data_IF_707274081007
#
_entry.id   IF_707274081007
#
_cell.length_a   1.000
_cell.length_b   1.000
_cell.length_c   1.000
_cell.angle_alpha   90.00
_cell.angle_beta   90.00
_cell.angle_gamma   90.00
#
_symmetry.space_group_name_H-M   'P 1'
#
loop_
_entity.id
_entity.type
_entity.pdbx_description
1 polymer ?
#
# COMPACT_ATOMS: atom_id res chain seq x y z
N UNK A 1 15.65 -39.70 5.08
CA UNK A 1 15.76 -38.75 4.23
C UNK A 1 14.19 -38.24 4.75
N UNK A 2 13.57 -38.86 4.65
CA UNK A 2 11.77 -38.34 5.05
C UNK A 2 11.81 -37.26 6.71
N UNK A 3 12.14 -38.52 7.78
CA UNK A 3 12.33 -38.40 8.93
C UNK A 3 13.14 -37.29 9.71
N UNK A 4 14.30 -37.25 8.43
CA UNK A 4 15.28 -35.55 8.60
C UNK A 4 14.32 -34.56 8.82
N UNK A 5 13.92 -34.60 7.32
CA UNK A 5 13.17 -33.27 6.78
C UNK A 5 11.83 -32.99 7.57
N UNK A 6 11.31 -33.96 7.87
CA UNK A 6 10.16 -33.77 8.77
C UNK A 6 10.94 -33.36 10.44
N UNK A 7 11.66 -33.73 10.76
CA UNK A 7 12.51 -32.99 12.17
C UNK A 7 12.93 -31.73 12.04
N UNK A 8 13.71 -31.27 10.86
CA UNK A 8 14.64 -30.32 10.48
C UNK A 8 12.89 -29.02 10.44
N UNK A 9 11.68 -29.27 10.02
CA UNK A 9 10.51 -28.40 9.52
C UNK A 9 9.77 -28.12 11.20
N UNK A 10 9.90 -29.43 11.91
CA UNK A 10 9.61 -29.29 13.13
C UNK A 10 10.22 -28.11 13.92
N UNK A 11 11.27 -28.55 13.94
CA UNK A 11 12.52 -27.63 14.84
C UNK A 11 12.37 -26.08 14.37
N UNK A 12 12.36 -25.93 12.90
CA UNK A 12 11.96 -24.71 12.92
C UNK A 12 10.47 -23.83 12.73
N UNK A 13 10.18 -23.82 13.96
CA UNK A 13 8.81 -23.33 14.35
C UNK A 13 8.16 -22.14 13.77
N UNK A 14 9.47 -21.75 13.30
CA UNK A 14 8.30 -20.07 12.76
C UNK A 14 8.27 -20.32 11.15
N UNK A 15 9.37 -21.13 10.88
CA UNK A 15 8.75 -21.50 9.69
C UNK A 15 7.54 -22.39 9.09
N UNK A 16 7.62 -23.58 10.04
CA UNK A 16 5.94 -24.12 10.24
C UNK A 16 4.78 -23.21 10.38
N UNK A 17 5.15 -22.02 11.28
CA UNK A 17 3.49 -21.40 11.48
C UNK A 17 3.06 -20.47 10.69
N UNK A 18 4.64 -19.69 9.74
CA UNK A 18 4.04 -19.07 8.84
C UNK A 18 3.44 -19.92 7.39
N UNK A 19 3.92 -21.44 7.19
CA UNK A 19 3.76 -22.25 6.11
C UNK A 19 1.80 -22.41 6.72
N UNK A 20 1.46 -22.67 8.23
CA UNK A 20 0.30 -22.93 8.15
C UNK A 20 -0.44 -21.45 8.05
N UNK A 21 -0.09 -20.37 8.66
CA UNK A 21 -0.74 -19.07 8.91
C UNK A 21 -0.90 -18.60 7.51
N UNK A 22 0.05 -18.81 6.49
CA UNK A 22 -0.21 -18.01 5.52
C UNK A 22 -1.79 -18.82 4.70
N UNK A 23 -1.74 -19.65 4.38
CA UNK A 23 -3.19 -20.62 3.34
C UNK A 23 -4.19 -20.34 4.54
N UNK A 24 -4.42 -19.62 6.05
CA UNK A 24 -5.13 -19.52 6.60
C UNK A 24 -5.64 -18.25 6.06
N UNK A 25 -4.44 -17.25 6.48
CA UNK A 25 -4.79 -15.88 6.40
C UNK A 25 -5.06 -15.33 5.26
N UNK A 26 -4.94 -15.86 4.01
CA UNK A 26 -5.81 -15.75 2.73
C UNK A 26 -6.77 -16.20 2.31
N UNK A 27 -7.19 -16.98 3.26
CA UNK A 27 -8.86 -17.83 3.40
C UNK A 27 -9.77 -17.09 3.79
N UNK A 28 -9.12 -16.35 4.85
CA UNK A 28 -9.90 -15.55 5.67
C UNK A 28 -9.81 -14.17 4.95
N UNK A 29 -8.96 -13.42 4.55
CA UNK A 29 -8.72 -12.44 3.21
C UNK A 29 -9.63 -12.36 2.19
N UNK A 30 -9.71 -13.68 1.97
CA UNK A 30 -10.77 -13.86 0.43
C UNK A 30 -12.35 -13.81 0.94
N UNK A 31 -12.05 -14.44 1.73
CA UNK A 31 -13.46 -14.75 2.51
C UNK A 31 -14.74 -13.54 2.73
N UNK A 32 -13.79 -12.50 3.45
CA UNK A 32 -13.87 -11.12 3.86
C UNK A 32 -13.97 -9.91 2.59
N UNK A 33 -12.81 -10.00 2.12
CA UNK A 33 -12.72 -8.90 1.06
C UNK A 33 -12.87 -8.85 0.21
N UNK A 34 -13.00 -10.51 -0.70
CA UNK A 34 -13.16 -10.64 -2.12
C UNK A 34 -15.01 -9.90 -2.50
N UNK A 35 -15.14 -9.00 -2.37
CA UNK A 35 -16.25 -8.27 -2.63
C UNK A 35 -15.63 -7.07 -3.72
N UNK A 36 -16.24 -7.40 -5.17
CA UNK A 36 -16.31 -6.26 -5.58
C UNK A 36 -17.79 -5.56 -6.21
N UNK A 37 -18.86 -5.42 -5.60
CA UNK A 37 -20.08 -4.61 -5.43
C UNK A 37 -19.65 -3.63 -4.34
N UNK A 38 -19.61 -2.56 -5.17
CA UNK A 38 -19.71 -0.83 -3.89
C UNK A 38 -21.27 -0.62 -3.73
N UNK A 39 -22.03 -0.93 -2.16
CA UNK A 39 -23.30 -1.42 -1.74
C UNK A 39 -23.79 0.34 -1.90
N UNK A 40 -23.17 1.34 -1.82
CA UNK A 40 -23.50 2.57 -1.85
C UNK A 40 -22.43 3.67 -2.23
N UNK A 41 -22.81 4.75 -3.17
CA UNK A 41 -21.86 5.44 -3.61
C UNK A 41 -21.97 6.64 -3.35
N UNK A 42 -20.95 7.89 -2.51
CA UNK A 42 -20.44 9.06 -1.90
C UNK A 42 -21.50 10.18 -2.85
N UNK A 43 -22.13 10.93 -2.95
CA UNK A 43 -22.91 11.52 -4.11
C UNK A 43 -23.09 13.11 -3.58
N UNK A 44 -22.34 13.45 -3.79
CA UNK A 44 -22.93 15.40 -3.73
C UNK A 44 -24.20 15.52 -4.97
N UNK A 45 -25.04 16.68 -4.96
CA UNK A 45 -26.16 16.78 -5.67
C UNK A 45 -26.01 18.83 -5.91
N UNK A 46 -25.33 19.60 -6.85
CA UNK A 46 -25.32 20.95 -7.03
C UNK A 46 -25.99 21.30 -7.66
N UNK A 47 -26.12 22.66 -7.74
CA UNK A 47 -27.20 23.65 -8.57
C UNK A 47 -28.28 24.16 -8.22
N UNK A 48 -29.04 24.66 -8.85
CA UNK A 48 -30.67 25.32 -8.49
C UNK A 48 -31.52 24.32 -7.92
N UNK A 49 -31.58 23.25 -8.08
CA UNK A 49 -32.80 21.76 -8.29
C UNK A 49 -32.09 20.78 -7.30
N UNK A 50 -30.89 20.80 -6.52
CA UNK A 50 -30.06 20.03 -6.14
C UNK A 50 -30.82 19.64 -5.04
N UNK A 51 -31.74 19.91 -3.64
CA UNK A 51 -32.33 19.40 -2.93
C UNK A 51 -33.80 18.43 -3.43
N UNK A 52 -35.17 19.12 -4.57
CA UNK A 52 -35.33 17.73 -5.26
C UNK A 52 -34.92 16.92 -6.08
N UNK A 53 -33.69 16.95 -6.34
CA UNK A 53 -32.84 16.01 -7.28
C UNK A 53 -32.80 14.72 -6.01
N UNK A 54 -31.83 15.17 -5.11
CA UNK A 54 -30.91 14.73 -3.71
C UNK A 54 -32.35 13.82 -2.92
N UNK A 55 -33.66 14.33 -3.33
CA UNK A 55 -34.67 13.67 -2.40
C UNK A 55 -35.35 12.89 -3.59
N UNK A 56 -35.22 12.21 -4.72
CA UNK A 56 -35.41 11.75 -6.05
C UNK A 56 -34.15 10.34 -5.81
N UNK A 57 -33.60 10.79 -5.75
CA UNK A 57 -31.76 9.42 -6.14
C UNK A 57 -32.46 7.74 -5.17
N UNK A 58 -32.07 6.83 -5.48
CA UNK A 58 -32.05 5.65 -5.16
C UNK A 58 -31.38 5.65 -3.94
N UNK A 59 -31.43 4.99 -2.74
CA UNK A 59 -30.75 5.24 -1.37
C UNK A 59 -28.83 4.47 -2.17
N UNK A 60 -29.16 3.71 -2.86
CA UNK A 60 -27.68 3.07 -3.80
C UNK A 60 -27.14 4.54 -4.05
N UNK A 61 -27.46 5.54 -3.78
CA UNK A 61 -26.72 6.96 -4.35
C UNK A 61 -26.42 7.93 -2.94
N UNK A 62 -25.90 7.50 -1.90
CA UNK A 62 -26.23 8.06 -0.50
C UNK A 62 -25.41 9.26 -0.74
N UNK A 63 -26.41 10.51 -0.90
CA UNK A 63 -26.10 11.80 -0.82
C UNK A 63 -25.42 12.54 0.70
N UNK A 64 -24.21 12.66 0.61
CA UNK A 64 -23.46 13.47 1.48
C UNK A 64 -23.53 14.44 1.60
N UNK A 65 -23.85 15.26 -0.10
CA UNK A 65 -23.72 16.74 0.35
C UNK A 65 -24.97 17.58 -0.60
N UNK A 66 -25.60 18.61 -0.73
CA UNK A 66 -26.41 19.11 -1.46
C UNK A 66 -26.64 20.51 -1.31
N UNK A 67 -25.69 20.84 -2.41
CA UNK A 67 -24.95 22.66 -2.56
C UNK A 67 -25.88 23.74 -3.43
N UNK A 68 -27.16 23.81 -3.62
CA UNK A 68 -27.89 24.52 -4.66
C UNK A 68 -27.31 26.07 -5.59
N UNK A 69 -26.15 26.66 -4.79
CA UNK A 69 -25.00 27.56 -5.22
C UNK A 69 -24.36 27.29 -6.12
N UNK A 70 -23.56 25.50 -5.62
CA UNK A 70 -22.69 25.05 -6.96
C UNK A 70 -22.71 25.12 -8.10
N UNK A 71 -21.53 25.05 -8.50
CA UNK A 71 -21.36 25.14 -10.03
C UNK A 71 -20.92 23.44 -10.45
N UNK A 72 -20.97 23.48 -11.53
CA UNK A 72 -20.33 22.45 -12.28
C UNK A 72 -19.13 22.28 -11.71
N UNK A 73 -18.17 23.53 -11.73
CA UNK A 73 -16.85 23.72 -11.56
C UNK A 73 -16.30 22.88 -10.41
N UNK A 74 -17.50 23.40 -9.30
CA UNK A 74 -17.12 23.12 -7.68
C UNK A 74 -17.42 21.66 -7.68
N UNK A 75 -18.84 20.65 -8.52
CA UNK A 75 -19.03 19.39 -8.52
C UNK A 75 -17.69 18.22 -9.03
N UNK A 76 -16.86 19.01 -10.17
CA UNK A 76 -15.45 18.82 -10.96
C UNK A 76 -14.47 18.59 -9.56
N UNK A 77 -14.59 19.68 -8.99
CA UNK A 77 -13.44 19.49 -7.86
C UNK A 77 -13.66 18.85 -6.57
N UNK A 78 -14.79 18.24 -6.29
CA UNK A 78 -15.16 17.40 -5.31
C UNK A 78 -14.52 15.92 -6.04
N UNK A 79 -14.71 15.94 -6.82
CA UNK A 79 -14.31 14.90 -8.00
C UNK A 79 -13.30 14.25 -7.30
N UNK A 80 -12.22 15.33 -8.48
CA UNK A 80 -10.82 15.49 -8.31
C UNK A 80 -10.69 15.17 -6.97
N UNK A 81 -10.94 16.35 -6.18
CA UNK A 81 -10.18 15.60 -4.84
C UNK A 81 -10.99 14.49 -3.74
N UNK A 82 -11.58 12.97 -4.28
CA UNK A 82 -11.94 12.28 -4.10
C UNK A 82 -13.20 12.28 -2.81
N UNK A 83 -13.78 13.35 -2.72
CA UNK A 83 -14.65 13.45 -1.45
C UNK A 83 -15.84 12.70 -1.78
N UNK A 84 -16.64 12.87 -2.99
CA UNK A 84 -17.54 12.25 -3.81
C UNK A 84 -17.13 11.08 -4.72
N UNK A 85 -18.07 10.38 -5.20
CA UNK A 85 -17.83 9.11 -6.25
C UNK A 85 -18.73 9.19 -7.38
N UNK A 86 -19.58 9.90 -7.16
CA UNK A 86 -20.60 11.00 -8.30
C UNK A 86 -20.90 12.18 -7.94
N UNK A 87 -21.53 13.43 -8.87
CA UNK A 87 -22.23 14.96 -8.54
C UNK A 87 -22.97 14.76 -9.76
N UNK A 88 -24.29 15.07 -8.91
CA UNK A 88 -25.15 15.78 -10.06
C UNK A 88 -25.36 17.18 -10.09
N UNK A 89 -25.09 17.67 -11.22
CA UNK A 89 -25.14 18.83 -11.65
C UNK A 89 -26.42 19.24 -11.88
N UNK A 90 -27.57 19.99 -11.33
CA UNK A 90 -28.73 20.17 -11.75
C UNK A 90 -28.57 21.76 -12.07
N UNK A 91 -30.15 21.82 -13.11
CA UNK A 91 -30.09 23.80 -13.28
C UNK A 91 -30.39 23.32 -15.04
N UNK A 92 -29.49 22.14 -15.93
CA UNK A 92 -29.65 21.72 -17.27
C UNK A 92 -30.86 20.37 -17.28
N UNK A 93 -31.33 20.71 -18.68
CA UNK A 93 -31.88 19.43 -18.63
C UNK A 93 -31.74 18.70 -19.92
N UNK A 94 -31.27 17.49 -20.34
CA UNK A 94 -31.25 16.31 -18.66
C UNK A 94 -30.14 16.93 -17.17
N UNK A 95 -30.66 16.35 -16.60
CA UNK A 95 -29.35 16.44 -15.54
C UNK A 95 -27.87 15.90 -15.34
N UNK A 96 -26.87 16.59 -15.70
CA UNK A 96 -25.48 16.31 -15.78
C UNK A 96 -25.42 15.02 -14.18
N UNK A 97 -24.88 13.90 -14.47
CA UNK A 97 -24.07 13.15 -13.68
C UNK A 97 -22.99 13.25 -14.24
N UNK A 98 -22.17 13.71 -13.39
CA UNK A 98 -20.01 13.46 -13.51
C UNK A 98 -20.05 12.11 -12.35
N UNK A 99 -19.46 10.94 -12.85
CA UNK A 99 -18.61 10.21 -12.30
C UNK A 99 -17.46 10.11 -12.33
N UNK A 100 -16.53 9.93 -10.98
CA UNK A 100 -15.22 9.39 -11.08
C UNK A 100 -14.72 8.60 -11.49
N UNK A 101 -14.60 8.63 -12.60
CA UNK A 101 -13.59 6.92 -13.73
C UNK A 101 -11.95 6.61 -12.79
N UNK A 102 -11.60 7.21 -11.60
CA UNK A 102 -10.47 6.86 -10.92
C UNK A 102 -10.63 5.63 -10.03
N UNK A 103 -12.34 5.83 -9.72
CA UNK A 103 -12.50 4.58 -8.61
C UNK A 103 -13.58 3.41 -9.71
N UNK A 104 -12.77 2.74 -10.47
CA UNK A 104 -12.94 2.40 -11.42
C UNK A 104 -14.27 1.20 -11.24
N UNK A 105 -14.55 0.59 -9.67
CA UNK A 105 -15.86 -0.55 -9.27
C UNK A 105 -16.88 0.68 -9.20
N UNK A 106 -16.57 1.91 -7.99
CA UNK A 106 -17.89 2.51 -8.08
C UNK A 106 -17.92 3.43 -9.65
N UNK A 107 -17.23 3.93 -10.64
CA UNK A 107 -17.34 3.94 -11.28
C UNK A 107 -18.65 3.21 -12.22
N UNK A 108 -17.85 1.85 -12.66
CA UNK A 108 -18.81 0.77 -13.10
C UNK A 108 -20.36 0.81 -12.55
N UNK A 109 -20.22 1.00 -11.43
CA UNK A 109 -21.55 0.82 -10.31
C UNK A 109 -22.35 1.72 -10.70
N UNK A 110 -21.79 3.09 -10.77
CA UNK A 110 -22.80 3.96 -11.36
C UNK A 110 -23.42 4.06 -12.71
N UNK A 111 -22.29 3.61 -13.47
CA UNK A 111 -23.00 4.07 -15.24
C UNK A 111 -23.89 2.81 -14.67
N UNK A 112 -23.63 1.75 -14.30
CA UNK A 112 -24.53 0.65 -14.86
C UNK A 112 -26.33 1.08 -13.98
N UNK A 113 -26.09 2.17 -12.85
CA UNK A 113 -27.44 2.40 -11.83
C UNK A 113 -27.76 3.24 -13.11
N UNK A 114 -27.55 4.45 -13.74
CA UNK A 114 -27.45 5.42 -14.28
C UNK A 114 -28.21 5.47 -15.56
N UNK A 115 -27.99 4.11 -16.20
CA UNK A 115 -28.26 3.79 -17.87
C UNK A 115 -29.30 3.06 -17.21
N UNK A 116 -30.30 2.59 -16.56
CA UNK A 116 -31.29 2.23 -15.73
C UNK A 116 -32.51 2.94 -15.76
N UNK A 117 -32.20 4.30 -15.41
CA UNK A 117 -33.14 5.62 -15.79
C UNK A 117 -33.54 6.06 -16.83
N UNK A 118 -32.92 5.00 -18.07
CA UNK A 118 -33.77 5.65 -19.53
C UNK A 118 -33.42 6.45 -19.97
N UNK A 119 -32.58 7.42 -19.78
CA UNK A 119 -32.14 8.70 -20.17
C UNK A 119 -32.00 9.82 -20.09
N UNK A 120 -32.75 9.68 -19.26
CA UNK A 120 -33.34 10.47 -18.18
C UNK A 120 -32.39 11.64 -17.37
N UNK A 121 -30.94 11.42 -17.21
CA UNK A 121 -29.57 11.76 -16.52
C UNK A 121 -28.62 11.93 -17.91
N UNK A 122 -27.87 12.60 -18.21
CA UNK A 122 -26.65 12.62 -19.31
C UNK A 122 -25.44 12.04 -18.16
N UNK A 123 -25.05 11.14 -18.50
CA UNK A 123 -23.61 10.90 -17.80
C UNK A 123 -22.56 11.38 -18.23
N UNK A 124 -21.33 11.80 -17.37
CA UNK A 124 -20.21 11.45 -17.91
C UNK A 124 -19.28 11.28 -16.94
N UNK A 125 -17.97 10.11 -17.81
CA UNK A 125 -16.89 9.93 -16.54
C UNK A 125 -15.66 10.37 -16.51
N UNK A 126 -15.78 11.24 -15.88
CA UNK A 126 -14.34 12.16 -15.53
C UNK A 126 -12.87 10.84 -15.40
N UNK A 127 -11.60 11.36 -15.85
CA UNK A 127 -10.19 10.94 -15.44
C UNK A 127 -9.96 9.88 -15.86
N UNK A 128 -11.08 8.43 -16.70
CA UNK A 128 -10.94 7.48 -17.22
C UNK A 128 -12.58 7.51 -18.10
N UNK A 129 -12.34 8.40 -18.85
CA UNK A 129 -13.76 7.61 -19.85
C UNK A 129 -14.02 6.12 -20.03
N UNK A 130 -12.92 5.56 -20.74
CA UNK A 130 -13.22 4.70 -21.28
C UNK A 130 -13.09 3.49 -20.32
N UNK A 131 -13.12 3.44 -18.92
CA UNK A 131 -12.74 2.99 -17.63
C UNK A 131 -12.38 1.72 -17.71
N UNK A 132 -11.04 2.51 -18.19
CA UNK A 132 -9.97 1.07 -18.29
C UNK A 132 -9.34 0.63 -17.66
N UNK A 133 -9.23 -0.09 -16.92
CA UNK A 133 -8.54 -0.80 -15.78
C UNK A 133 -7.32 -0.74 -15.60
N UNK A 134 -6.43 -0.93 -16.61
CA UNK A 134 -5.07 -0.66 -16.49
C UNK A 134 -4.38 0.98 -15.99
N UNK A 135 -5.91 1.84 -16.32
CA UNK A 135 -5.00 3.31 -16.03
C UNK A 135 -5.19 3.43 -14.33
N UNK A 136 -6.21 2.43 -13.39
CA UNK A 136 -6.12 2.74 -12.30
C UNK A 136 -4.90 1.37 -11.52
N UNK A 137 -5.28 0.36 -12.40
CA UNK A 137 -3.76 -0.65 -11.59
C UNK A 137 -2.95 -0.26 -11.71
N UNK A 138 -2.34 0.13 -12.99
CA UNK A 138 -0.78 0.45 -12.77
C UNK A 138 0.02 1.33 -11.71
N UNK A 139 -0.72 2.54 -11.17
CA UNK A 139 -0.59 3.61 -10.31
C UNK A 139 -0.36 2.85 -9.03
N UNK A 140 -1.28 1.92 -8.69
CA UNK A 140 -1.01 0.93 -7.57
C UNK A 140 -0.02 -0.32 -7.25
N UNK A 141 0.21 -0.68 -9.19
CA UNK A 141 1.20 -1.84 -9.12
C UNK A 141 2.37 -0.68 -9.16
N UNK A 142 2.81 0.30 -9.18
CA UNK A 142 3.90 0.85 -9.10
C UNK A 142 4.74 0.57 -7.48
N UNK A 143 3.30 0.95 -6.74
CA UNK A 143 3.82 1.09 -5.36
C UNK A 143 4.13 -0.88 -5.07
N UNK A 144 3.20 -1.35 -5.75
CA UNK A 144 3.58 -2.66 -5.36
C UNK A 144 4.76 -3.08 -5.53
N UNK A 145 5.54 -3.13 -6.85
CA UNK A 145 7.10 -3.32 -7.19
C UNK A 145 7.58 -2.96 -6.56
N UNK A 146 7.80 -1.68 -6.07
CA UNK A 146 8.20 -1.04 -4.89
C UNK A 146 8.65 -1.50 -3.56
N UNK A 147 7.21 -2.17 -3.25
CA UNK A 147 7.14 -2.74 -1.80
C UNK A 147 7.80 -4.20 -1.79
N UNK A 148 7.63 -5.07 -3.26
CA UNK A 148 8.03 -6.25 -3.20
C UNK A 148 9.39 -5.78 -3.64
N UNK A 149 9.99 -5.35 -4.23
CA UNK A 149 11.86 -5.26 -4.19
C UNK A 149 12.72 -4.61 -3.16
N UNK A 150 11.37 -3.35 -2.54
CA UNK A 150 12.21 -2.45 -1.17
C UNK A 150 12.30 -3.84 -0.55
N UNK A 151 11.36 -4.10 0.08
CA UNK A 151 11.17 -5.09 1.60
C UNK A 151 11.74 -6.34 1.29
N UNK A 152 12.08 -7.10 -0.28
CA UNK A 152 12.78 -8.04 0.08
C UNK A 152 14.19 -8.09 -0.31
N UNK A 153 14.56 -7.10 -1.12
CA UNK A 153 16.34 -6.74 -1.17
C UNK A 153 16.65 -6.07 0.37
N UNK A 154 15.80 -5.43 1.05
CA UNK A 154 16.58 -4.89 1.76
C UNK A 154 16.88 -5.93 2.92
N UNK A 155 15.76 -6.89 2.87
CA UNK A 155 15.55 -7.68 4.64
C UNK A 155 16.76 -8.72 4.24
N UNK A 156 16.49 -9.33 2.87
CA UNK A 156 17.61 -10.16 2.17
C UNK A 156 18.97 -9.72 2.81
N UNK A 157 19.58 -8.19 2.11
CA UNK A 157 20.37 -7.77 2.36
C UNK A 157 20.81 -7.76 3.33
N UNK A 158 20.51 -7.23 4.42
CA UNK A 158 20.55 -7.09 5.68
C UNK A 158 20.83 -8.44 6.57
N UNK A 159 19.97 -9.27 6.60
CA UNK A 159 20.37 -10.90 6.77
C UNK A 159 21.64 -11.37 6.60
N UNK A 160 21.80 -11.43 5.24
CA UNK A 160 23.14 -12.26 4.80
C UNK A 160 24.27 -11.49 5.52
N UNK A 161 24.07 -10.17 5.68
CA UNK A 161 25.40 -9.64 6.16
C UNK A 161 25.38 -10.05 7.91
N UNK A 162 24.44 -10.38 8.75
CA UNK A 162 24.40 -11.15 9.84
C UNK A 162 24.94 -12.63 9.55
N UNK A 163 24.52 -13.60 8.81
CA UNK A 163 25.11 -14.66 8.14
C UNK A 163 26.78 -14.84 7.98
N UNK A 164 26.95 -13.21 7.39
CA UNK A 164 28.50 -13.27 7.32
C UNK A 164 29.43 -12.94 8.38
N UNK A 165 28.31 -12.90 9.59
CA UNK A 165 29.30 -12.28 10.82
C UNK A 165 29.52 -10.59 10.59
N UNK A 166 29.60 -9.53 9.01
CA UNK A 166 29.91 -8.30 9.30
C UNK A 166 29.08 -7.36 10.25
N UNK A 167 27.70 -8.08 10.86
CA UNK A 167 26.88 -7.11 11.48
C UNK A 167 27.98 -7.06 13.08
N UNK A 168 28.78 -7.52 13.60
CA UNK A 168 29.38 -7.81 15.11
C UNK A 168 30.45 -6.95 14.42
N UNK A 169 31.26 -6.65 13.87
CA UNK A 169 32.24 -6.07 13.47
C UNK A 169 31.84 -4.33 14.00
N UNK A 170 30.31 -3.91 13.21
CA UNK A 170 29.83 -2.90 13.14
C UNK A 170 29.24 -2.63 14.75
N UNK A 171 29.30 -3.45 15.33
CA UNK A 171 28.52 -3.22 16.94
C UNK A 171 30.00 -3.11 17.31
N UNK A 172 31.06 -2.83 17.06
CA UNK A 172 32.69 -2.60 17.89
C UNK A 172 32.86 -0.89 17.32
N UNK A 173 31.74 -0.40 16.22
CA UNK A 173 32.51 0.64 16.41
C UNK A 173 31.42 1.79 16.39
N UNK A 174 32.00 2.98 17.18
CA UNK A 174 31.70 3.78 17.59
C UNK A 174 30.48 4.63 16.97
N UNK A 175 29.54 3.86 16.25
CA UNK A 175 28.60 4.74 15.11
C UNK A 175 27.18 4.72 15.65
N UNK A 176 26.19 5.25 15.77
CA UNK A 176 25.07 5.32 16.25
C UNK A 176 23.85 4.32 15.45
N UNK A 177 23.03 3.17 15.81
CA UNK A 177 23.03 2.79 15.08
C UNK A 177 21.80 3.13 13.96
N UNK A 178 21.19 4.43 13.95
CA UNK A 178 20.46 4.93 13.38
C UNK A 178 20.98 6.08 12.17
N UNK A 179 22.44 6.14 12.18
CA UNK A 179 23.58 5.76 11.31
C UNK A 179 24.11 4.60 9.72
N UNK A 180 24.22 3.69 10.99
CA UNK A 180 23.80 2.48 9.85
C UNK A 180 23.14 2.37 9.47
N UNK A 181 22.03 2.42 10.03
CA UNK A 181 20.76 1.82 8.95
C UNK A 181 20.58 2.97 7.85
N UNK A 182 20.17 3.98 8.00
CA UNK A 182 20.49 4.82 6.74
C UNK A 182 21.73 4.98 5.95
N UNK A 183 22.69 4.67 6.20
CA UNK A 183 23.52 4.19 5.54
C UNK A 183 23.42 2.79 4.79
N UNK A 184 22.82 1.89 4.94
CA UNK A 184 22.44 0.63 4.01
C UNK A 184 21.53 0.63 3.02
N UNK A 185 20.41 1.63 3.90
CA UNK A 185 19.01 1.92 3.31
C UNK A 185 19.27 2.89 1.87
N UNK A 186 20.56 4.07 1.89
CA UNK A 186 20.92 4.93 0.96
C UNK A 186 20.90 4.25 -0.37
N UNK A 187 21.49 3.13 -0.82
CA UNK A 187 22.37 2.46 -1.84
C UNK A 187 20.68 1.65 -2.42
N UNK A 188 19.93 0.94 -1.80
CA UNK A 188 18.49 0.79 -2.05
C UNK A 188 17.41 2.09 -2.15
N UNK A 189 17.40 2.35 -1.93
CA UNK A 189 16.35 4.17 -2.07
C UNK A 189 16.98 3.99 -3.30
N UNK A 190 18.25 4.75 -3.49
CA UNK A 190 18.53 4.90 -4.86
C UNK A 190 18.08 4.23 -5.90
N UNK A 191 18.58 2.79 -6.00
CA UNK A 191 17.87 1.74 -6.99
C UNK A 191 16.47 1.50 -7.29
N UNK A 192 15.66 1.61 -5.90
CA UNK A 192 14.14 2.01 -6.10
C UNK A 192 13.90 2.92 -6.25
N UNK A 193 14.84 4.06 -5.93
CA UNK A 193 13.99 5.35 -7.28
C UNK A 193 14.50 5.45 -8.51
N UNK A 194 15.40 4.89 -8.89
CA UNK A 194 15.57 4.24 -10.51
C UNK A 194 14.42 3.03 -10.67
N UNK A 195 14.15 2.53 -10.18
CA UNK A 195 13.32 1.37 -11.24
C UNK A 195 12.45 2.43 -11.10
N UNK A 196 11.47 3.03 -9.53
CA UNK A 196 9.85 3.64 -9.83
C UNK A 196 9.91 4.80 -11.41
N UNK A 197 10.73 5.08 -11.20
CA UNK A 197 11.34 5.85 -12.36
C UNK A 197 11.14 5.28 -13.98
N UNK A 198 11.92 4.52 -13.71
CA UNK A 198 11.61 3.58 -14.89
C UNK A 198 9.85 3.07 -14.86
N UNK A 199 9.61 2.00 -14.12
CA UNK A 199 8.34 1.58 -14.00
C UNK A 199 6.98 2.82 -14.27
N UNK A 200 7.04 3.75 -14.32
CA UNK A 200 6.14 4.93 -14.27
C UNK A 200 5.96 5.38 -15.45
N UNK A 201 7.09 5.23 -15.95
CA UNK A 201 7.29 5.90 -17.54
C UNK A 201 6.77 4.63 -18.42
N UNK A 202 7.47 3.74 -18.14
CA UNK A 202 6.87 2.18 -18.61
C UNK A 202 5.17 2.46 -18.69
N UNK A 203 4.48 2.69 -17.62
CA UNK A 203 3.34 2.79 -17.72
C UNK A 203 2.40 4.06 -18.10
N UNK A 204 3.34 5.13 -18.32
CA UNK A 204 2.71 5.60 -19.34
C UNK A 204 2.83 5.64 -20.59
N UNK A 205 4.06 5.26 -21.16
CA UNK A 205 4.25 4.88 -22.77
C UNK A 205 3.50 3.36 -23.31
N UNK A 206 3.73 2.17 -22.66
CA UNK A 206 2.65 1.06 -23.00
C UNK A 206 1.36 1.00 -22.49
N UNK A 207 1.10 1.99 -21.53
CA UNK A 207 -0.46 2.09 -21.63
C UNK A 207 -0.91 3.07 -21.28
N UNK A 208 -0.55 4.23 -21.97
CA UNK A 208 -1.10 5.47 -22.25
C UNK A 208 -1.45 5.76 -20.75
N UNK A 209 -1.34 5.46 -19.29
CA UNK A 209 -1.73 6.14 -17.78
C UNK A 209 -1.60 7.80 -18.35
N UNK A 210 -2.18 8.50 -17.78
CA UNK A 210 -2.11 9.86 -18.06
C UNK A 210 -1.36 10.35 -16.47
N UNK A 211 -0.92 11.28 -16.49
CA UNK A 211 0.02 11.60 -15.59
C UNK A 211 -0.48 13.37 -15.41
N UNK A 212 -1.46 13.95 -15.37
CA UNK A 212 -2.30 15.07 -14.91
C UNK A 212 -1.64 15.83 -13.87
N UNK A 213 -1.28 15.30 -12.84
CA UNK A 213 -0.66 16.34 -11.51
C UNK A 213 1.04 16.42 -11.69
N UNK A 214 1.30 17.30 -10.45
CA UNK A 214 1.99 17.54 -9.93
C UNK A 214 3.78 15.92 -10.05
N UNK A 215 4.66 16.12 -10.85
CA UNK A 215 5.51 15.12 -10.71
C UNK A 215 6.94 15.47 -9.39
N UNK A 216 6.82 16.79 -8.58
CA UNK A 216 7.20 16.54 -7.62
C UNK A 216 6.24 16.28 -6.23
N UNK A 217 4.97 16.44 -6.53
CA UNK A 217 4.21 16.09 -5.90
C UNK A 217 4.33 14.33 -6.04
N UNK A 218 4.38 13.93 -6.69
CA UNK A 218 4.29 12.36 -7.26
C UNK A 218 5.57 11.84 -6.38
N UNK A 219 6.67 12.35 -6.87
CA UNK A 219 7.77 12.20 -6.29
C UNK A 219 8.38 11.65 -4.72
N UNK A 220 7.96 13.22 -3.86
CA UNK A 220 7.56 13.19 -3.04
C UNK A 220 6.83 12.33 -1.72
N UNK A 221 5.97 11.68 -2.79
CA UNK A 221 4.94 10.67 -2.60
C UNK A 221 5.60 8.94 -2.05
N UNK A 222 6.18 8.83 -3.10
CA UNK A 222 7.01 8.15 -3.51
C UNK A 222 7.91 7.98 -2.63
N UNK A 223 9.28 8.60 -2.58
CA UNK A 223 10.24 9.22 -1.36
C UNK A 223 9.67 8.47 -0.11
N UNK A 224 8.68 8.87 0.33
CA UNK A 224 8.20 8.69 1.90
C UNK A 224 7.76 7.31 1.78
N UNK A 225 7.17 6.79 0.62
CA UNK A 225 6.70 5.66 0.75
C UNK A 225 7.92 5.02 0.61
N UNK A 226 8.79 4.64 -0.54
CA UNK A 226 10.17 4.11 -0.02
C UNK A 226 10.65 3.57 0.92
N UNK A 227 10.88 5.04 2.13
CA UNK A 227 11.27 4.89 2.95
C UNK A 227 10.56 4.06 4.07
N UNK A 228 9.16 4.08 4.64
CA UNK A 228 8.12 3.04 4.73
C UNK A 228 8.81 1.57 4.23
N UNK A 229 8.88 1.31 3.49
CA UNK A 229 8.67 -0.18 2.47
C UNK A 229 10.68 -0.80 3.19
N UNK A 230 11.47 0.15 2.35
CA UNK A 230 12.72 -0.41 3.03
C UNK A 230 13.13 -0.02 4.95
N UNK A 231 12.20 0.65 5.35
CA UNK A 231 11.91 0.49 6.80
C UNK A 231 11.77 -0.76 7.39
N UNK A 232 10.70 -1.45 6.58
CA UNK A 232 10.13 -2.95 6.57
C UNK A 232 10.69 -3.74 6.66
N UNK A 233 11.36 -3.69 5.22
CA UNK A 233 12.74 -4.22 5.15
C UNK A 233 13.92 -4.35 6.26
N UNK A 234 14.55 -3.62 6.84
CA UNK A 234 15.17 -3.77 7.61
C UNK A 234 14.55 -4.56 9.10
N UNK A 235 12.85 -3.97 9.41
CA UNK A 235 12.44 -4.63 10.33
C UNK A 235 12.37 -6.09 10.34
N UNK A 236 11.84 -6.55 9.12
CA UNK A 236 11.88 -7.95 8.93
C UNK A 236 12.72 -8.77 9.20
N UNK A 237 14.22 -8.19 8.80
CA UNK A 237 15.69 -8.49 9.13
C UNK A 237 15.88 -8.48 10.65
N UNK A 238 15.29 -8.09 11.38
CA UNK A 238 15.83 -7.70 12.72
C UNK A 238 14.99 -9.00 13.43
N UNK A 239 13.87 -9.57 12.39
CA UNK A 239 12.95 -10.71 13.26
C UNK A 239 13.21 -12.13 12.79
N UNK A 240 14.24 -11.97 11.28
CA UNK A 240 14.52 -13.24 10.62
C UNK A 240 15.89 -13.53 10.76
N UNK A 241 16.52 -15.37 10.98
CA UNK A 241 17.42 -15.70 10.99
C UNK A 241 18.57 -15.86 9.90
N UNK A 242 17.72 -16.51 8.88
CA UNK A 242 17.86 -16.68 7.66
C UNK A 242 17.41 -16.24 6.61
N UNK A 243 17.66 -15.90 5.75
CA UNK A 243 17.66 -15.12 3.73
C UNK A 243 16.26 -15.75 3.50
N UNK A 244 16.00 -17.50 3.92
CA UNK A 244 14.75 -17.88 3.83
C UNK A 244 13.90 -17.52 4.60
N UNK A 245 14.15 -17.23 5.77
CA UNK A 245 13.45 -16.69 6.48
C UNK A 245 12.53 -15.23 6.53
N UNK A 246 13.60 -14.58 5.96
CA UNK A 246 13.62 -13.58 5.35
C UNK A 246 12.33 -12.88 4.62
N UNK A 247 12.75 -14.02 3.46
CA UNK A 247 11.85 -14.22 2.14
C UNK A 247 9.95 -14.20 2.32
N UNK A 248 10.26 -15.49 3.14
CA UNK A 248 9.00 -16.03 3.42
C UNK A 248 8.03 -14.91 4.47
N UNK A 249 8.55 -14.24 5.72
CA UNK A 249 8.10 -13.31 6.15
C UNK A 249 8.20 -12.04 5.26
N UNK A 250 8.67 -11.81 4.67
CA UNK A 250 8.52 -10.45 3.50
C UNK A 250 6.90 -10.69 2.64
N UNK A 251 7.11 -11.84 2.22
CA UNK A 251 5.73 -12.08 1.74
C UNK A 251 4.30 -12.42 2.58
N UNK A 252 4.85 -12.64 3.84
CA UNK A 252 3.92 -12.38 5.05
C UNK A 252 3.29 -11.04 4.95
N UNK A 253 3.96 -10.25 4.95
CA UNK A 253 3.92 -8.76 5.05
C UNK A 253 3.12 -8.24 3.50
N UNK A 254 3.48 -8.90 2.58
CA UNK A 254 3.16 -8.65 1.25
C UNK A 254 1.64 -8.73 0.73
N UNK A 255 1.45 -9.74 1.14
CA UNK A 255 0.50 -10.48 0.85
C UNK A 255 -0.95 -9.54 1.34
N UNK A 256 -1.19 -9.58 2.10
CA UNK A 256 -2.33 -8.35 3.12
C UNK A 256 -1.93 -7.11 1.85
N UNK A 257 -0.68 -6.33 1.93
CA UNK A 257 -1.00 -5.34 0.95
C UNK A 257 -1.62 -5.55 -0.90
N UNK A 258 -1.43 -6.65 -0.64
CA UNK A 258 -2.00 -6.73 -2.02
C UNK A 258 -3.27 -7.13 -2.15
N UNK A 259 -3.98 -7.71 -1.44
CA UNK A 259 -5.36 -7.64 -1.00
C UNK A 259 -6.06 -6.96 -0.91
N UNK A 260 -5.72 -6.08 0.54
CA UNK A 260 -6.33 -4.88 1.08
C UNK A 260 -5.77 -3.78 1.37
N UNK A 261 -4.89 -3.05 0.41
CA UNK A 261 -4.50 -1.89 -0.11
C UNK A 261 -5.60 -1.22 -1.08
N UNK A 262 -6.86 -1.71 -1.28
CA UNK A 262 -7.56 -0.91 -2.12
C UNK A 262 -7.20 -1.15 -3.78
N UNK A 263 -6.01 -1.83 -4.11
CA UNK A 263 -5.53 -2.26 -5.39
C UNK A 263 -6.69 -3.16 -6.29
N UNK A 264 -7.16 -4.32 -5.63
CA UNK A 264 -7.89 -5.36 -6.23
C UNK A 264 -8.92 -5.60 -5.76
N UNK A 265 -9.29 -5.15 -4.43
CA UNK A 265 -10.70 -4.88 -3.78
C UNK A 265 -11.10 -3.43 -3.08
N UNK A 266 -11.94 -3.11 -3.91
CA UNK A 266 -12.43 -1.79 -2.57
C UNK A 266 -12.18 -1.39 -1.75
N UNK A 267 -11.80 -0.81 -0.91
CA UNK A 267 -11.59 -0.60 0.42
C UNK A 267 -13.39 -0.98 1.63
N UNK A 268 -13.99 0.33 0.83
CA UNK A 268 -15.28 0.67 0.58
C UNK A 268 -16.35 -1.09 0.74
N UNK A 269 -15.60 -1.65 -0.70
CA UNK A 269 -16.43 -2.94 -0.70
C UNK A 269 -16.40 -4.14 0.50
N UNK A 270 -15.22 -3.94 1.62
CA UNK A 270 -14.66 -4.69 2.51
C UNK A 270 -15.51 -4.83 3.66
N UNK A 271 -15.67 -6.16 4.16
CA UNK A 271 -15.96 -6.10 5.42
C UNK A 271 -15.62 -5.49 6.40
N UNK A 272 -15.91 -4.14 7.55
CA UNK A 272 -15.63 -3.17 7.95
C UNK A 272 -14.51 -4.19 9.26
N UNK A 273 -15.07 -5.47 9.41
CA UNK A 273 -13.62 -6.87 10.36
C UNK A 273 -12.16 -6.68 9.65
N UNK A 274 -12.09 -6.53 8.45
CA UNK A 274 -10.91 -6.47 7.57
C UNK A 274 -10.74 -5.41 7.30
N UNK A 275 -11.45 -4.20 6.83
CA UNK A 275 -11.16 -3.05 6.41
C UNK A 275 -10.41 -2.03 6.85
N UNK A 276 -10.27 -1.99 8.14
CA UNK A 276 -9.52 -1.36 9.34
C UNK A 276 -8.07 -2.07 8.64
N UNK A 277 -7.82 -3.24 8.44
CA UNK A 277 -6.14 -3.41 8.47
C UNK A 277 -5.90 -3.17 7.27
N UNK A 278 -6.60 -2.60 5.86
CA UNK A 278 -6.22 -2.17 4.48
C UNK A 278 -5.63 -0.80 4.89
N UNK A 279 -6.58 0.38 5.99
CA UNK A 279 -6.30 1.51 6.42
C UNK A 279 -4.29 1.49 7.19
N UNK A 280 -4.13 0.09 7.77
CA UNK A 280 -3.00 0.33 8.22
C UNK A 280 -1.85 -0.20 7.27
N UNK A 281 -1.98 -0.20 6.05
CA UNK A 281 -0.97 -0.69 5.23
C UNK A 281 -0.47 0.90 4.31
N UNK A 282 1.01 0.57 4.25
CA UNK A 282 1.69 2.04 3.52
C UNK A 282 1.27 1.95 2.13
N UNK A 283 1.22 1.06 1.07
CA UNK A 283 0.59 0.23 -0.09
C UNK A 283 -0.88 1.09 -0.39
N UNK A 284 -1.71 1.23 0.72
CA UNK A 284 -3.18 2.14 0.44
C UNK A 284 -3.18 3.24 0.35
N UNK A 285 -2.46 3.59 1.24
CA UNK A 285 -1.95 5.42 1.14
C UNK A 285 -0.93 5.87 -0.12
N UNK A 286 0.13 5.56 -0.64
CA UNK A 286 0.53 5.15 -2.14
C UNK A 286 -0.08 5.02 -3.18
N UNK A 287 -1.23 4.40 -2.44
CA UNK A 287 -2.54 4.26 -3.95
C UNK A 287 -3.24 5.23 -4.37
N UNK A 288 -3.53 5.44 -2.86
CA UNK A 288 -4.11 7.38 -3.16
C UNK A 288 -3.42 8.47 -3.69
N UNK A 289 -2.61 8.28 -2.84
CA UNK A 289 -1.13 9.14 -3.69
C UNK A 289 -1.38 9.20 -5.24
N UNK A 290 -0.97 8.15 -5.84
CA UNK A 290 -0.41 7.95 -7.04
C UNK A 290 -1.67 8.11 -7.74
N UNK A 291 -2.64 7.35 -7.72
CA UNK A 291 -4.10 7.33 -8.52
C UNK A 291 -4.68 8.88 -8.31
N UNK A 292 -4.43 9.84 -7.18
CA UNK A 292 -5.24 11.02 -7.30
C UNK A 292 -4.00 11.99 -7.76
N UNK A 293 -2.81 11.64 -8.12
CA UNK A 293 -1.70 12.92 -8.86
C UNK A 293 -1.66 12.24 -10.32
N UNK A 294 -1.66 11.38 -10.57
CA UNK A 294 -1.39 10.77 -12.12
C UNK A 294 -3.05 10.72 -12.66
N UNK A 295 -4.12 10.37 -12.51
CA UNK A 295 -5.18 10.47 -12.95
C UNK A 295 -6.00 11.79 -12.64
N UNK A 296 -6.50 12.27 -11.31
CA UNK A 296 -7.39 13.59 -10.93
C UNK A 296 -6.68 14.52 -11.46
N UNK A 297 -4.91 14.34 -11.37
CA UNK A 297 -4.46 16.00 -11.25
C UNK A 297 -4.50 16.13 -9.86
N UNK A 298 -4.59 15.45 -8.56
CA UNK A 298 -5.02 16.29 -7.19
C UNK A 298 -3.81 16.68 -6.70
N UNK A 299 -4.01 18.07 -6.60
CA UNK A 299 -2.71 18.94 -5.74
C UNK A 299 -2.81 17.89 -4.13
N UNK A 300 -1.86 18.57 -3.84
CA UNK A 300 -1.19 18.04 -2.23
C UNK A 300 -2.18 17.93 -1.02
N UNK A 301 -2.70 19.11 -1.66
CA UNK A 301 -3.77 19.39 -0.25
C UNK A 301 -4.90 19.22 -0.19
N UNK A 302 -5.08 18.79 -0.93
CA UNK A 302 -6.41 17.29 -1.36
C UNK A 302 -5.76 16.01 -1.04
N UNK A 303 -4.88 15.73 -0.86
CA UNK A 303 -3.79 14.62 -0.28
C UNK A 303 -3.08 14.57 0.65
N UNK A 304 -3.41 15.25 1.48
CA UNK A 304 -2.70 15.61 2.87
C UNK A 304 -2.68 14.95 3.97
N UNK A 305 -4.25 14.02 4.21
CA UNK A 305 -4.59 12.75 4.72
C UNK A 305 -2.98 11.52 4.46
N UNK A 306 -3.12 11.12 3.08
CA UNK A 306 -2.79 9.94 2.52
C UNK A 306 -1.15 10.45 3.25
N UNK A 307 -0.52 11.81 2.98
CA UNK A 307 0.68 12.40 2.94
C UNK A 307 1.22 12.01 4.61
N UNK A 308 -0.08 12.39 5.07
CA UNK A 308 0.58 12.60 6.50
C UNK A 308 0.31 11.21 7.01
N UNK A 309 -0.46 10.73 6.76
CA UNK A 309 -0.52 9.11 7.72
C UNK A 309 0.87 8.73 7.35
N UNK A 310 1.25 8.35 6.11
CA UNK A 310 2.68 7.72 5.17
C UNK A 310 4.11 8.18 5.76
N UNK A 311 3.76 9.63 6.14
CA UNK A 311 5.02 10.25 6.58
C UNK A 311 5.18 9.47 8.13
N UNK A 312 4.05 9.29 8.75
CA UNK A 312 3.73 9.00 10.32
C UNK A 312 4.48 7.61 10.31
N UNK A 313 3.65 6.37 9.43
CA UNK A 313 4.37 5.16 9.32
C UNK A 313 5.87 5.32 8.68
N UNK A 314 6.49 6.27 8.20
CA UNK A 314 7.76 6.39 8.12
C UNK A 314 9.08 6.51 9.02
N UNK A 315 8.07 7.02 10.05
CA UNK A 315 8.86 7.65 11.76
C UNK A 315 8.60 6.39 12.36
N UNK A 316 7.07 5.69 12.51
CA UNK A 316 7.37 4.82 13.26
C UNK A 316 7.66 3.98 12.85
N UNK A 317 8.06 3.26 11.58
CA UNK A 317 8.65 2.14 10.70
C UNK A 317 10.26 2.43 11.14
N UNK A 318 10.55 3.71 11.14
CA UNK A 318 12.26 4.05 11.03
C UNK A 318 12.51 3.43 12.33
N UNK A 319 12.05 3.82 13.38
CA UNK A 319 12.01 4.34 14.83
C UNK A 319 11.51 2.90 15.15
N UNK A 320 10.77 1.86 14.84
CA UNK A 320 10.93 0.34 15.35
C UNK A 320 12.06 -0.09 14.64
N UNK A 321 12.27 -0.18 13.69
CA UNK A 321 13.59 -0.77 13.27
C UNK A 321 14.93 -0.63 14.08
N UNK A 322 15.61 0.95 14.12
CA UNK A 322 15.98 1.24 14.79
C UNK A 322 16.67 1.03 16.57
N UNK A 323 15.31 1.32 17.57
CA UNK A 323 15.15 0.40 18.72
C UNK A 323 15.49 -0.68 18.07
N UNK A 324 14.67 -1.74 17.25
CA UNK A 324 15.04 -3.16 17.34
C UNK A 324 16.46 -3.78 17.26
N UNK A 325 17.00 -2.93 16.42
CA UNK A 325 18.04 -3.43 15.82
C UNK A 325 19.47 -2.85 16.54
N UNK A 326 19.03 -2.14 17.39
CA UNK A 326 20.27 -1.41 18.81
C UNK A 326 19.69 -2.37 19.63
N UNK A 327 19.10 -3.25 19.91
CA UNK A 327 18.80 -4.61 20.92
C UNK A 327 19.21 -6.13 20.38
N UNK A 328 19.65 -5.94 18.92
CA UNK A 328 20.42 -6.85 18.57
C UNK A 328 21.77 -6.55 18.67
N UNK A 329 22.45 -5.44 18.60
CA UNK A 329 23.95 -5.06 18.59
C UNK A 329 24.40 -4.82 20.08
N UNK A 330 23.43 -5.17 21.46
CA UNK A 330 23.50 -4.97 22.91
C UNK A 330 24.14 -6.31 23.23
N UNK A 331 25.31 -6.02 24.10
CA UNK A 331 26.49 -7.39 24.29
C UNK A 331 25.43 -8.58 25.40
N UNK A 332 25.82 -9.39 25.08
CA UNK A 332 24.54 -10.59 25.47
C UNK A 332 23.64 -11.05 24.90
N UNK A 333 23.13 -10.32 23.43
CA UNK A 333 22.02 -10.41 22.55
C UNK A 333 22.70 -12.15 21.84
N UNK A 334 21.66 -12.92 21.62
CA UNK A 334 21.89 -14.01 20.73
C UNK A 334 22.55 -13.56 19.56
N UNK A 335 22.95 -12.84 18.62
CA UNK A 335 23.50 -12.07 17.45
C UNK A 335 25.02 -11.80 18.41
N UNK A 336 25.91 -11.39 19.37
CA UNK A 336 26.66 -11.04 19.88
C UNK A 336 27.73 -12.55 19.98
N UNK A 337 29.07 -11.74 19.86
CA UNK A 337 29.96 -13.16 19.72
C UNK A 337 30.04 -13.20 21.36
N UNK A 338 30.00 -12.64 22.24
CA UNK A 338 29.81 -12.89 23.40
C UNK A 338 28.99 -13.91 24.18
N UNK A 339 28.05 -13.97 23.51
CA UNK A 339 26.47 -15.14 23.28
C UNK A 339 26.84 -16.41 22.64
N UNK A 340 27.94 -16.58 21.69
CA UNK A 340 28.47 -17.85 21.11
C UNK A 340 29.61 -18.49 22.50
N UNK A 341 29.17 -19.36 23.30
CA UNK A 341 30.22 -19.99 24.34
C UNK A 341 30.57 -21.17 22.95
N UNK A 342 32.19 -20.96 23.03
CA UNK A 342 32.70 -22.00 22.09
C UNK A 342 32.03 -23.60 23.22
N UNK A 343 31.13 -24.20 22.28
CA UNK A 343 31.05 -25.61 22.60
C UNK A 343 32.37 -26.08 23.06
N UNK A 344 32.03 -26.43 24.50
CA UNK A 344 32.80 -27.11 25.35
C UNK A 344 33.76 -28.29 24.82
N UNK A 345 34.99 -27.98 24.75
CA UNK A 345 35.87 -29.12 23.74
C UNK A 345 35.94 -30.63 24.40
N UNK A 346 35.03 -31.90 23.76
CA UNK A 346 35.36 -32.72 24.63
C UNK A 346 36.22 -33.12 25.17
N UNK A 347 36.65 -33.78 26.45
CA UNK A 347 38.28 -33.95 26.58
C UNK A 347 38.70 -35.31 25.96
N UNK A 348 39.54 -34.98 25.42
CA UNK A 348 40.66 -35.61 24.47
C UNK A 348 40.94 -37.19 25.64
N UNK A 349 40.21 -38.32 25.19
CA UNK A 349 40.36 -39.43 26.28
C UNK A 349 41.99 -40.03 25.70
N UNK A 350 43.00 -39.43 26.31
CA UNK A 350 43.80 -40.38 26.33
C UNK A 350 43.77 -41.65 26.98
N UNK A 351 43.73 -42.66 26.06
CA UNK A 351 43.58 -43.90 26.62
C UNK A 351 44.61 -44.77 25.38
#
# INVERSE_FOLDING_TARGET
>A
MIVKEFRELVRDRRTLALLIAMPLLLLVIFGYAANFYVSSLKTAVVGPQASQVAAALPPFFHVTMTEPSDTQADAETLLRDNKVDVAFVTGQAPVLALVNGSNLFAAQSAVAALNKEGGKVKTQVLYNPDLKTSWVMIPAIIGLILTFIGTIITSIGMVREREAGTLEQLAVMPIKPSRVILGKIAPYFLVAAIDMIIVTVLGIVLFGVPFNGSPFAFALGAAIFLFVVLGLGVFISTISQTSGQAIQTAFFFLLPQILLSGMIFPLEAMAAGVRWIGYLLPLTYFTMISQGIMLRGAPITALWLPFVVLTVMAVVVFTGATLRFRRDLAPGSPASPAGRQPAAAEPVSTG
#
